data_IF_722513049025
#
_entry.id   IF_722513049025
#
_cell.length_a   1.000
_cell.length_b   1.000
_cell.length_c   1.000
_cell.angle_alpha   90.00
_cell.angle_beta   90.00
_cell.angle_gamma   90.00
#
_symmetry.space_group_name_H-M   'P 1'
#
loop_
_entity.id
_entity.type
_entity.pdbx_description
1 polymer ?
#
# COMPACT_ATOMS: atom_id res chain seq x y z
N UNK A 1 25.91 2.83 -13.99
CA UNK A 1 24.66 2.68 -14.96
C UNK A 1 23.52 3.31 -13.87
N UNK A 2 22.52 4.14 -14.89
CA UNK A 2 21.32 5.07 -14.39
C UNK A 2 21.28 5.18 -12.89
N UNK A 3 22.06 6.92 -12.56
CA UNK A 3 21.76 7.43 -11.68
C UNK A 3 20.68 8.31 -12.07
N UNK A 4 19.50 8.20 -11.41
CA UNK A 4 18.64 8.84 -11.10
C UNK A 4 17.39 9.06 -10.23
N UNK A 5 17.93 9.13 -8.69
CA UNK A 5 17.14 9.61 -7.84
C UNK A 5 17.78 10.42 -6.76
N UNK A 6 18.65 11.51 -6.93
CA UNK A 6 18.97 12.71 -6.73
C UNK A 6 18.03 14.12 -7.50
N UNK A 7 17.66 14.57 -6.41
CA UNK A 7 16.52 15.48 -6.64
C UNK A 7 15.23 15.44 -7.11
N UNK A 8 14.17 15.15 -6.43
CA UNK A 8 12.95 15.18 -5.76
C UNK A 8 12.39 15.59 -4.17
N UNK A 9 11.99 16.65 -4.00
CA UNK A 9 11.29 16.19 -2.81
C UNK A 9 10.13 15.41 -2.97
N UNK A 10 10.24 14.34 -3.13
CA UNK A 10 9.80 12.91 -3.06
C UNK A 10 8.87 12.54 -1.68
N UNK A 11 7.71 12.64 -1.44
CA UNK A 11 7.16 11.97 -0.20
C UNK A 11 6.83 10.46 -0.66
N UNK A 12 7.24 9.29 -0.80
CA UNK A 12 6.87 8.16 -1.52
C UNK A 12 5.88 7.94 -1.24
N UNK A 13 4.45 8.14 -2.36
CA UNK A 13 3.91 7.04 -2.27
C UNK A 13 4.09 5.77 -2.92
N UNK A 14 3.30 4.77 -1.91
CA UNK A 14 3.46 3.23 -2.24
C UNK A 14 2.89 2.91 -3.27
N UNK A 15 3.15 2.55 -4.25
CA UNK A 15 2.53 2.21 -5.64
C UNK A 15 2.38 0.59 -5.60
N UNK A 16 0.89 0.18 -5.99
CA UNK A 16 0.29 -1.17 -5.87
C UNK A 16 1.21 -2.12 -5.93
N UNK A 17 2.38 -2.14 -7.33
CA UNK A 17 3.52 -2.86 -7.03
C UNK A 17 4.30 -3.36 -5.90
N UNK A 18 4.93 -2.08 -5.31
CA UNK A 18 5.55 -1.81 -4.00
C UNK A 18 4.85 -2.90 -2.40
N UNK A 19 3.27 -2.43 -2.88
CA UNK A 19 2.72 -3.33 -1.81
C UNK A 19 2.69 -4.75 -2.27
N UNK A 20 2.13 -4.92 -2.91
CA UNK A 20 2.53 -6.55 -3.51
C UNK A 20 3.39 -7.48 -3.29
N UNK A 21 4.80 -6.61 -3.78
CA UNK A 21 6.25 -7.26 -3.64
C UNK A 21 6.55 -7.63 -1.79
N UNK A 22 6.34 -6.27 -1.22
CA UNK A 22 6.26 -6.42 -0.01
C UNK A 22 5.24 -7.70 0.97
N UNK A 23 4.31 -7.61 0.01
CA UNK A 23 2.82 -8.92 0.50
C UNK A 23 3.65 -10.34 0.24
N UNK A 24 4.49 -10.37 -0.91
CA UNK A 24 4.74 -11.62 -1.54
C UNK A 24 6.07 -12.06 -0.73
N UNK A 25 6.47 -10.94 0.02
CA UNK A 25 7.86 -11.31 1.25
C UNK A 25 7.57 -11.60 2.32
N UNK A 26 6.37 -11.52 2.45
CA UNK A 26 5.53 -12.18 3.84
C UNK A 26 5.31 -10.84 4.86
N UNK A 27 5.63 -9.34 4.28
CA UNK A 27 5.23 -8.36 5.02
C UNK A 27 3.56 -8.29 4.70
N UNK A 28 3.26 -8.06 6.87
CA UNK A 28 1.69 -7.62 6.78
C UNK A 28 1.92 -6.41 7.38
N UNK A 29 2.70 -5.64 8.02
CA UNK A 29 2.68 -4.62 8.90
C UNK A 29 2.97 -3.09 7.34
N UNK A 30 1.67 -2.61 7.44
CA UNK A 30 1.55 -1.30 6.39
C UNK A 30 1.56 -0.02 7.55
N UNK A 31 1.24 -0.03 8.52
CA UNK A 31 1.02 0.60 9.47
C UNK A 31 1.63 1.95 9.35
N UNK A 32 1.01 2.86 8.94
CA UNK A 32 0.93 4.71 8.60
C UNK A 32 1.78 4.84 7.16
N UNK A 33 1.18 3.99 6.13
CA UNK A 33 1.94 4.05 4.62
C UNK A 33 0.42 5.36 4.03
N UNK A 34 0.87 6.07 3.33
CA UNK A 34 -0.26 6.78 2.47
C UNK A 34 0.05 5.98 1.16
N UNK A 35 -1.24 5.85 1.45
CA UNK A 35 -1.93 5.06 -0.02
C UNK A 35 -2.92 5.71 -0.73
N UNK A 36 -2.98 7.04 -0.68
CA UNK A 36 -3.68 8.26 -1.39
C UNK A 36 -3.67 7.80 -2.86
N UNK A 37 -4.89 7.96 -3.38
CA UNK A 37 -4.87 7.55 -4.69
C UNK A 37 -4.96 6.70 -5.09
N UNK A 38 -4.33 5.18 -4.49
CA UNK A 38 -3.71 3.91 -5.00
C UNK A 38 -5.09 3.13 -6.00
N UNK A 39 -4.82 2.75 -6.79
CA UNK A 39 -5.57 1.30 -7.36
C UNK A 39 -5.10 -0.16 -6.83
N UNK A 40 -5.61 -0.35 -5.96
CA UNK A 40 -5.67 -2.08 -5.22
C UNK A 40 -7.29 -2.77 -5.85
N UNK A 41 -7.62 -2.33 -6.74
CA UNK A 41 -8.71 -3.28 -7.41
C UNK A 41 -8.31 -4.30 -7.81
N UNK A 42 -9.23 -5.89 -7.29
CA UNK A 42 -9.16 -7.11 -7.45
C UNK A 42 -7.70 -7.66 -6.81
N UNK A 43 -7.67 -6.63 -5.74
CA UNK A 43 -5.96 -7.02 -4.96
C UNK A 43 -6.30 -7.71 -3.88
N UNK A 44 -6.22 -8.93 -3.18
CA UNK A 44 -6.05 -9.87 -2.28
C UNK A 44 -5.37 -8.97 -1.10
N UNK A 45 -5.48 -8.58 -0.17
CA UNK A 45 -4.63 -8.37 0.98
C UNK A 45 -5.20 -8.88 2.27
N UNK A 46 -5.74 -10.28 2.55
CA UNK A 46 -6.06 -10.58 3.55
C UNK A 46 -5.06 -10.68 4.45
N UNK A 47 -5.36 -10.35 5.78
CA UNK A 47 -4.64 -10.81 7.26
C UNK A 47 -3.45 -9.33 7.22
N UNK A 48 -3.88 -8.38 6.28
CA UNK A 48 -3.03 -7.21 6.29
C UNK A 48 -3.56 -6.17 7.64
N UNK A 49 -2.45 -5.65 7.87
CA UNK A 49 -2.27 -4.74 9.21
C UNK A 49 -2.39 -3.37 8.27
N UNK A 50 -3.86 -2.44 8.15
CA UNK A 50 -3.17 -1.00 7.97
C UNK A 50 -3.86 -0.36 8.94
N UNK A 51 -2.68 0.06 10.07
CA UNK A 51 -3.50 0.76 11.18
C UNK A 51 -2.81 2.19 10.54
N UNK A 52 -3.85 3.32 10.78
CA UNK A 52 -3.23 4.96 10.66
C UNK A 52 -2.62 5.07 9.02
N UNK A 53 -3.52 4.34 8.18
CA UNK A 53 -3.23 4.38 6.74
C UNK A 53 -3.86 5.47 6.34
N UNK A 54 -3.17 6.48 4.72
CA UNK A 54 -4.42 7.27 4.52
C UNK A 54 -4.40 6.29 2.88
N UNK A 55 -5.79 6.26 3.17
CA UNK A 55 -6.64 5.32 2.51
C UNK A 55 -7.45 6.13 1.20
N UNK A 56 -7.26 7.69 1.18
CA UNK A 56 -8.03 8.92 0.29
C UNK A 56 -7.92 8.62 -1.11
N UNK A 57 -9.32 8.24 -1.25
CA UNK A 57 -9.13 8.39 -3.01
C UNK A 57 -9.07 7.05 -3.38
N UNK A 58 -8.65 6.23 -2.42
CA UNK A 58 -8.06 4.76 -3.15
C UNK A 58 -8.77 3.81 -3.55
N UNK A 59 -8.94 3.16 -4.83
CA UNK A 59 -9.48 2.32 -5.54
C UNK A 59 -9.36 0.94 -4.68
N UNK A 60 -10.40 0.71 -3.92
CA UNK A 60 -10.50 -0.89 -3.64
C UNK A 60 -11.79 -1.58 -4.33
N UNK A 61 -12.26 -1.22 -5.01
CA UNK A 61 -13.33 -2.02 -6.46
C UNK A 61 -12.78 -3.57 -6.20
N UNK A 62 -13.49 -4.30 -6.07
CA UNK A 62 -13.31 -5.87 -5.81
C UNK A 62 -11.80 -6.55 -4.96
N UNK A 63 -11.26 -5.75 -4.03
CA UNK A 63 -10.74 -5.58 -3.50
C UNK A 63 -10.80 -7.12 -2.44
N UNK A 64 -9.79 -7.72 -2.35
CA UNK A 64 -10.26 -8.62 -0.63
C UNK A 64 -9.84 -8.25 0.42
N UNK A 65 -10.64 -7.63 1.38
CA UNK A 65 -10.03 -7.36 2.99
C UNK A 65 -10.08 -8.11 3.44
N UNK A 66 -10.04 -9.40 3.60
CA UNK A 66 -10.45 -10.78 5.00
C UNK A 66 -9.52 -10.21 5.84
N UNK A 67 -9.75 -10.44 7.27
CA UNK A 67 -8.92 -10.08 8.26
C UNK A 67 -7.83 -8.96 8.44
N UNK A 68 -8.37 -7.85 7.56
CA UNK A 68 -7.35 -7.03 7.87
C UNK A 68 -7.53 -6.13 9.27
N UNK A 69 -6.40 -5.88 9.64
CA UNK A 69 -6.64 -5.03 11.22
C UNK A 69 -6.92 -3.16 11.04
N UNK A 70 -7.76 -3.18 10.67
CA UNK A 70 -7.93 -1.52 10.53
C UNK A 70 -8.29 -0.75 11.86
N UNK A 71 -7.85 -1.00 12.91
CA UNK A 71 -8.22 -0.78 14.07
C UNK A 71 -7.06 0.78 14.09
N UNK A 72 -7.27 1.82 14.43
CA UNK A 72 -7.24 3.39 14.34
C UNK A 72 -5.96 3.52 15.74
#
# INVERSE_FOLDING_TARGET
MSCWRSCQLWIPQMDTNELLERYSAGERDFRGVDLQQINLSEVNLTGVIFRRVNLADANLSLAVLQEVNLNQ
#
